data_IF_236894415830
#
_entry.id   IF_236894415830
#
_cell.length_a   1.000
_cell.length_b   1.000
_cell.length_c   1.000
_cell.angle_alpha   90.00
_cell.angle_beta   90.00
_cell.angle_gamma   90.00
#
_symmetry.space_group_name_H-M   'P 1'
#
loop_
_entity.id
_entity.type
_entity.pdbx_description
1 polymer ?
#
# COMPACT_ATOMS: atom_id res chain seq x y z
N UNK A 1 7.13 78.32 -27.65
CA UNK A 1 6.98 76.78 -28.04
C UNK A 1 7.84 75.47 -27.81
N UNK A 2 9.37 76.30 -27.67
CA UNK A 2 10.68 74.88 -27.51
C UNK A 2 10.76 74.63 -25.84
N UNK A 3 10.67 75.31 -24.99
CA UNK A 3 10.64 74.41 -24.23
C UNK A 3 9.88 73.50 -23.42
N UNK A 4 9.40 73.27 -23.56
CA UNK A 4 8.26 72.17 -23.59
C UNK A 4 8.82 70.56 -24.30
N UNK A 5 9.15 71.09 -25.46
CA UNK A 5 10.18 70.12 -26.48
C UNK A 5 10.98 69.38 -26.19
N UNK A 6 12.19 70.46 -25.69
CA UNK A 6 13.15 70.29 -25.29
C UNK A 6 13.21 69.49 -23.96
N UNK A 7 12.29 70.04 -22.79
CA UNK A 7 11.71 69.22 -21.75
C UNK A 7 11.71 67.37 -21.77
N UNK A 8 10.76 67.09 -22.85
CA UNK A 8 10.22 65.85 -23.08
C UNK A 8 11.35 65.29 -24.09
N UNK A 9 12.38 65.99 -24.65
CA UNK A 9 13.49 64.92 -25.20
C UNK A 9 14.40 64.91 -24.59
N UNK A 10 15.12 66.00 -23.29
CA UNK A 10 15.51 65.21 -22.19
C UNK A 10 15.51 64.25 -21.58
N UNK A 11 13.64 64.50 -20.56
CA UNK A 11 13.36 63.25 -20.07
C UNK A 11 12.98 61.45 -21.11
N UNK A 12 13.11 61.76 -22.37
CA UNK A 12 13.06 60.50 -22.72
C UNK A 12 14.40 59.91 -23.01
N UNK A 13 15.68 60.67 -23.03
CA UNK A 13 17.18 60.65 -22.68
C UNK A 13 17.32 59.73 -21.55
N UNK A 14 16.61 60.34 -20.43
CA UNK A 14 17.33 60.56 -18.96
C UNK A 14 16.50 58.89 -18.81
N UNK A 15 15.50 58.40 -19.44
CA UNK A 15 14.35 57.21 -19.20
C UNK A 15 15.46 56.11 -19.82
N UNK A 16 15.54 56.10 -21.71
CA UNK A 16 16.37 55.64 -22.25
C UNK A 16 18.14 54.78 -21.37
N UNK A 17 18.77 55.93 -20.91
CA UNK A 17 19.75 55.44 -20.14
C UNK A 17 19.61 54.91 -18.47
N UNK A 18 18.72 55.49 -17.95
CA UNK A 18 18.28 54.55 -16.98
C UNK A 18 17.83 53.23 -17.38
N UNK A 19 17.60 52.80 -18.33
CA UNK A 19 16.72 51.49 -18.73
C UNK A 19 17.72 50.77 -18.91
N UNK A 20 18.74 51.89 -19.93
CA UNK A 20 19.57 50.62 -20.94
C UNK A 20 20.77 50.42 -19.31
N UNK A 21 21.04 51.22 -18.68
CA UNK A 21 21.73 50.79 -17.64
C UNK A 21 21.06 49.65 -15.93
N UNK A 22 19.78 49.81 -16.42
CA UNK A 22 19.17 48.76 -15.38
C UNK A 22 19.30 47.05 -16.10
N UNK A 23 18.91 47.15 -17.23
CA UNK A 23 19.41 46.04 -18.40
C UNK A 23 20.98 45.29 -18.29
N UNK A 24 21.57 46.01 -18.40
CA UNK A 24 22.72 45.83 -18.18
C UNK A 24 23.06 45.21 -16.76
N UNK A 25 22.88 46.02 -15.72
CA UNK A 25 23.13 45.47 -14.19
C UNK A 25 22.28 43.56 -14.29
N UNK A 26 21.10 43.93 -14.51
CA UNK A 26 20.52 42.74 -14.86
C UNK A 26 20.94 41.42 -15.32
N UNK A 27 21.39 41.60 -16.76
CA UNK A 27 21.99 40.73 -17.42
C UNK A 27 23.45 40.38 -17.15
N UNK A 28 24.52 40.84 -16.36
CA UNK A 28 25.30 40.99 -16.01
C UNK A 28 25.21 39.84 -14.66
N UNK A 29 24.05 39.98 -13.44
CA UNK A 29 23.55 39.35 -12.39
C UNK A 29 22.76 38.57 -12.32
N UNK A 30 22.11 38.12 -13.73
CA UNK A 30 21.43 36.78 -14.17
C UNK A 30 22.56 35.83 -14.69
N UNK A 31 22.81 35.39 -14.28
CA UNK A 31 24.13 34.07 -14.75
C UNK A 31 23.29 33.17 -14.63
N UNK A 32 22.94 32.40 -16.11
CA UNK A 32 21.72 31.23 -16.12
C UNK A 32 23.01 29.70 -15.29
N UNK A 33 24.06 30.01 -14.95
CA UNK A 33 25.30 29.06 -14.10
C UNK A 33 24.77 29.52 -12.92
N UNK A 34 24.52 30.16 -12.30
CA UNK A 34 24.68 30.24 -11.09
C UNK A 34 23.03 29.75 -10.28
N UNK A 35 21.74 30.12 -10.95
CA UNK A 35 20.44 29.28 -11.11
C UNK A 35 20.81 28.03 -11.24
N UNK A 36 20.82 27.26 -12.72
CA UNK A 36 21.02 25.62 -13.18
C UNK A 36 22.02 25.26 -11.46
N UNK A 37 23.13 25.51 -11.21
CA UNK A 37 23.48 25.24 -9.51
C UNK A 37 22.71 25.18 -8.75
N UNK A 38 21.81 26.66 -8.46
CA UNK A 38 21.00 26.83 -6.94
C UNK A 38 20.01 25.13 -7.18
N UNK A 39 19.61 25.64 -8.73
CA UNK A 39 18.27 24.17 -8.66
C UNK A 39 18.81 23.21 -8.84
N UNK A 40 19.83 22.64 -9.08
CA UNK A 40 20.36 21.17 -9.10
C UNK A 40 20.60 20.59 -7.57
N UNK A 41 21.06 22.35 -6.90
CA UNK A 41 21.38 21.50 -5.55
C UNK A 41 19.77 21.49 -4.39
N UNK A 42 18.71 22.19 -4.68
CA UNK A 42 17.54 22.22 -4.38
C UNK A 42 16.64 20.44 -4.53
N UNK A 43 16.93 19.65 -6.09
CA UNK A 43 16.16 19.11 -6.55
C UNK A 43 16.82 17.35 -6.02
N UNK A 44 18.41 17.91 -5.88
CA UNK A 44 19.38 16.68 -5.08
C UNK A 44 19.09 16.91 -3.83
N UNK A 45 18.67 17.46 -2.76
CA UNK A 45 18.44 18.10 -1.55
C UNK A 45 16.64 16.67 -0.80
N UNK A 46 16.19 17.04 -1.96
CA UNK A 46 14.82 16.63 -2.04
C UNK A 46 15.11 14.78 -1.68
N UNK A 47 16.14 14.37 -1.94
CA UNK A 47 16.67 12.82 -2.18
C UNK A 47 17.08 12.54 -0.34
N UNK A 48 16.87 13.50 0.45
CA UNK A 48 17.15 13.20 2.02
C UNK A 48 16.41 13.39 2.82
N UNK A 49 15.08 13.54 2.57
CA UNK A 49 14.33 13.29 3.14
C UNK A 49 13.71 11.78 3.10
N UNK A 50 14.28 11.39 4.64
CA UNK A 50 14.06 9.73 4.43
C UNK A 50 12.11 9.53 4.53
N UNK A 51 11.84 9.02 3.31
CA UNK A 51 10.53 8.40 3.13
C UNK A 51 10.41 7.46 4.21
N UNK A 52 9.67 7.27 5.05
CA UNK A 52 9.38 6.58 5.96
C UNK A 52 10.15 5.13 5.64
N UNK A 53 11.35 4.48 6.48
CA UNK A 53 11.47 3.05 6.27
C UNK A 53 9.92 1.86 6.09
N UNK A 54 9.67 1.45 5.08
CA UNK A 54 8.92 0.64 4.72
C UNK A 54 10.33 -0.67 4.93
N UNK A 55 10.33 -1.34 5.64
CA UNK A 55 10.76 -2.22 5.54
C UNK A 55 10.77 -3.71 5.04
N UNK A 56 11.21 -3.47 3.66
CA UNK A 56 10.99 -5.03 2.95
C UNK A 56 11.51 -5.90 3.98
N UNK A 57 11.32 -6.41 4.65
CA UNK A 57 11.67 -7.75 4.90
C UNK A 57 12.79 -8.55 4.49
N UNK A 58 13.02 -8.21 2.83
CA UNK A 58 13.67 -9.25 2.18
C UNK A 58 15.20 -9.26 2.05
N UNK A 59 16.19 -8.33 3.03
CA UNK A 59 17.50 -7.59 3.36
C UNK A 59 18.31 -8.49 4.01
N UNK A 60 17.93 -9.13 5.50
CA UNK A 60 18.25 -10.03 6.49
C UNK A 60 18.62 -11.34 5.89
N UNK A 61 19.85 -11.45 5.53
CA UNK A 61 20.35 -13.21 5.89
C UNK A 61 19.94 -13.89 7.48
N UNK A 62 18.30 -13.86 7.53
CA UNK A 62 17.90 -14.35 8.74
C UNK A 62 18.49 -15.65 8.68
N UNK A 63 19.51 -16.07 10.11
CA UNK A 63 20.20 -17.30 10.31
C UNK A 63 18.24 -18.32 10.57
N UNK A 64 18.33 -19.48 10.17
CA UNK A 64 16.86 -20.28 10.29
C UNK A 64 16.29 -20.52 11.35
N UNK A 65 15.53 -19.71 11.57
CA UNK A 65 14.38 -19.78 13.43
C UNK A 65 14.53 -18.61 14.15
N UNK A 66 15.12 -16.87 13.50
CA UNK A 66 14.63 -16.10 14.28
C UNK A 66 13.18 -14.80 13.48
N UNK A 67 12.34 -15.07 14.01
CA UNK A 67 11.04 -13.86 13.85
C UNK A 67 11.32 -12.96 13.78
N UNK A 68 11.41 -11.87 12.23
CA UNK A 68 11.33 -10.57 12.84
C UNK A 68 10.07 -10.17 13.79
N UNK A 69 9.60 -9.28 14.57
CA UNK A 69 8.31 -8.64 14.82
C UNK A 69 7.32 -7.99 13.66
N UNK A 70 6.76 -8.51 12.60
CA UNK A 70 5.88 -7.57 12.07
C UNK A 70 4.64 -8.05 12.89
N UNK A 71 3.30 -6.98 12.45
CA UNK A 71 1.94 -6.83 13.55
C UNK A 71 1.44 -7.82 12.87
N UNK A 72 1.64 -8.96 11.57
CA UNK A 72 0.87 -10.08 11.19
C UNK A 72 1.89 -11.26 11.57
N UNK A 73 1.64 -12.31 12.58
CA UNK A 73 2.69 -13.43 12.85
C UNK A 73 3.08 -13.96 11.41
N UNK A 74 4.25 -14.51 11.00
CA UNK A 74 4.57 -15.39 10.27
C UNK A 74 3.59 -16.67 10.17
N UNK A 75 2.71 -17.08 9.25
CA UNK A 75 2.16 -18.90 9.52
C UNK A 75 3.47 -19.81 9.93
N UNK A 76 3.29 -20.53 11.43
CA UNK A 76 3.92 -21.67 11.69
C UNK A 76 4.34 -21.26 13.37
N UNK A 77 4.16 -19.88 13.86
CA UNK A 77 4.48 -19.75 15.00
C UNK A 77 3.22 -18.91 15.43
N UNK A 78 2.11 -18.95 15.26
CA UNK A 78 0.91 -18.41 15.74
C UNK A 78 0.55 -19.08 17.14
N UNK A 79 0.98 -18.53 18.19
CA UNK A 79 0.07 -19.03 19.67
C UNK A 79 -1.22 -18.57 19.47
N UNK A 80 -1.59 -19.00 20.31
CA UNK A 80 -3.00 -19.19 20.30
C UNK A 80 -4.11 -17.93 20.28
N UNK A 81 -4.09 -17.35 19.58
CA UNK A 81 -4.84 -16.12 19.43
C UNK A 81 -6.17 -16.32 20.59
N UNK A 82 -6.03 -15.58 21.46
CA UNK A 82 -7.02 -15.91 22.65
C UNK A 82 -8.88 -16.10 22.04
N UNK A 83 -9.24 -17.03 22.28
CA UNK A 83 -9.98 -17.44 21.45
C UNK A 83 -10.59 -17.76 20.13
N UNK A 84 -9.31 -18.11 19.10
CA UNK A 84 -9.42 -18.73 18.49
C UNK A 84 -9.51 -20.28 17.96
N UNK A 85 -8.71 -20.76 19.29
CA UNK A 85 -8.74 -22.94 19.44
C UNK A 85 -10.22 -22.96 19.47
N UNK A 86 -11.18 -22.58 19.83
CA UNK A 86 -12.49 -22.75 19.90
C UNK A 86 -13.48 -22.36 18.94
N UNK A 87 -12.96 -21.88 17.79
CA UNK A 87 -13.77 -22.07 16.66
C UNK A 87 -14.28 -23.42 16.19
N UNK A 88 -15.72 -23.11 16.19
CA UNK A 88 -16.56 -24.39 15.58
C UNK A 88 -16.74 -24.29 14.02
N UNK A 89 -15.69 -24.96 13.73
CA UNK A 89 -15.63 -24.70 11.51
C UNK A 89 -17.35 -25.26 11.10
N UNK A 90 -17.81 -25.17 10.56
CA UNK A 90 -19.17 -25.90 9.70
C UNK A 90 -18.63 -25.07 7.84
N UNK A 91 -19.53 -26.46 7.32
CA UNK A 91 -19.18 -25.82 5.76
C UNK A 91 -18.43 -26.09 4.92
N UNK A 92 -18.58 -26.18 3.69
CA UNK A 92 -17.30 -26.68 2.79
C UNK A 92 -16.38 -25.54 2.33
N UNK A 93 -15.13 -25.74 2.51
CA UNK A 93 -13.92 -24.56 2.75
C UNK A 93 -13.43 -24.69 1.03
N UNK A 94 -14.11 -25.35 0.29
CA UNK A 94 -14.03 -25.29 -1.24
C UNK A 94 -15.06 -24.64 -1.84
N UNK A 95 -16.25 -24.15 -0.87
CA UNK A 95 -17.67 -23.56 -1.33
C UNK A 95 -17.77 -22.15 -1.17
N UNK A 96 -17.84 -21.03 -2.07
CA UNK A 96 -18.01 -19.70 -2.06
C UNK A 96 -18.97 -19.78 -0.58
N UNK A 97 -20.01 -20.35 -0.29
CA UNK A 97 -20.57 -19.87 0.85
C UNK A 97 -20.19 -20.28 2.10
N UNK A 98 -19.06 -21.18 2.47
CA UNK A 98 -18.04 -20.96 3.22
C UNK A 98 -17.90 -19.50 4.56
N UNK A 99 -18.80 -19.57 5.60
CA UNK A 99 -18.87 -18.65 6.36
C UNK A 99 -17.60 -17.58 6.41
N UNK A 100 -16.39 -17.88 6.55
CA UNK A 100 -15.29 -16.92 6.10
C UNK A 100 -14.95 -16.35 5.01
N UNK A 101 -15.74 -17.06 3.96
CA UNK A 101 -15.10 -15.95 2.44
C UNK A 101 -16.33 -14.75 2.50
N UNK A 102 -16.80 -14.27 3.24
CA UNK A 102 -17.91 -13.33 3.50
C UNK A 102 -17.65 -11.81 2.69
N UNK A 103 -16.58 -11.48 2.73
CA UNK A 103 -16.06 -10.62 1.75
C UNK A 103 -14.79 -11.11 0.91
N UNK A 104 -14.77 -12.06 0.46
CA UNK A 104 -14.16 -12.97 -0.14
C UNK A 104 -13.76 -12.62 -2.05
N UNK A 105 -12.56 -12.33 -2.52
CA UNK A 105 -12.16 -11.80 -4.03
C UNK A 105 -11.07 -12.87 -4.35
N UNK A 106 -11.64 -14.10 -5.51
CA UNK A 106 -10.33 -14.37 -6.25
C UNK A 106 -10.60 -15.92 -6.35
N UNK A 107 -9.45 -16.69 -6.16
CA UNK A 107 -9.48 -18.53 -6.42
C UNK A 107 -9.48 -18.86 -4.49
N UNK A 108 -9.74 -19.56 -4.32
CA UNK A 108 -9.84 -20.29 -3.27
C UNK A 108 -8.04 -21.12 -2.71
N UNK A 109 -7.42 -20.55 -1.99
CA UNK A 109 -6.43 -21.71 -2.15
C UNK A 109 -6.05 -23.31 -1.66
N UNK A 110 -8.10 -23.61 -0.56
CA UNK A 110 -7.87 -25.08 -0.41
C UNK A 110 -8.08 -25.85 -1.95
N UNK A 111 -8.49 -25.25 -3.04
CA UNK A 111 -8.97 -26.12 -4.24
C UNK A 111 -7.26 -26.10 -5.20
N UNK A 112 -6.05 -25.10 -4.33
CA UNK A 112 -4.77 -25.01 -5.67
C UNK A 112 -3.88 -25.67 -4.69
N UNK A 113 -3.80 -26.78 -3.65
CA UNK A 113 -3.12 -27.37 -3.19
C UNK A 113 -2.20 -26.55 -2.20
N UNK A 114 -3.22 -25.67 -1.19
CA UNK A 114 -2.95 -24.78 -0.29
C UNK A 114 -4.08 -25.31 0.98
N UNK A 115 -4.46 -24.69 1.97
CA UNK A 115 -4.93 -24.85 2.60
C UNK A 115 -5.94 -23.67 2.75
N UNK A 116 -6.78 -23.48 3.83
CA UNK A 116 -7.84 -22.19 4.33
C UNK A 116 -6.81 -21.16 4.90
N UNK A 117 -5.67 -20.95 5.55
CA UNK A 117 -4.48 -20.85 6.05
C UNK A 117 -3.20 -20.73 5.68
N UNK A 118 -2.80 -21.67 4.53
CA UNK A 118 -1.52 -21.86 4.17
C UNK A 118 -1.52 -22.11 2.71
N UNK A 119 -0.54 -21.36 2.16
CA UNK A 119 -0.20 -21.25 0.76
C UNK A 119 0.18 -22.19 0.15
N UNK A 120 -0.67 -22.65 -1.35
CA UNK A 120 0.28 -23.47 -2.02
C UNK A 120 1.64 -23.91 -2.07
N UNK A 121 2.46 -24.77 -2.01
CA UNK A 121 3.93 -24.89 -2.46
C UNK A 121 4.10 -24.09 -4.37
N UNK A 122 5.31 -23.48 -3.39
CA UNK A 122 5.79 -22.69 -4.65
C UNK A 122 4.98 -21.11 -5.10
N UNK A 123 4.25 -20.80 -3.79
CA UNK A 123 3.31 -18.82 -3.57
C UNK A 123 3.94 -18.89 -2.00
N UNK A 124 3.70 -17.76 -2.51
CA UNK A 124 4.14 -16.84 -1.01
C UNK A 124 2.68 -15.96 -0.41
N UNK A 125 2.78 -16.13 0.95
CA UNK A 125 1.51 -15.18 1.26
C UNK A 125 2.05 -13.62 1.59
N UNK A 126 1.68 -13.35 1.26
CA UNK A 126 1.40 -11.49 1.28
C UNK A 126 1.29 -11.00 2.76
N UNK A 127 2.24 -10.35 2.98
CA UNK A 127 2.36 -10.22 4.78
C UNK A 127 0.56 -8.75 4.78
N UNK A 128 0.60 -8.54 3.87
CA UNK A 128 -0.35 -7.26 3.97
C UNK A 128 -1.96 -7.83 3.36
N UNK A 129 -2.98 -7.69 3.92
CA UNK A 129 -4.51 -8.16 3.32
C UNK A 129 -5.31 -7.10 3.84
N UNK A 130 -6.67 -7.08 3.28
CA UNK A 130 -7.51 -6.71 3.63
C UNK A 130 -8.20 -7.75 4.45
N UNK A 131 -9.50 -7.00 5.29
CA UNK A 131 -10.09 -7.43 6.43
C UNK A 131 -11.56 -7.51 6.16
N UNK A 132 -12.27 -9.20 6.15
CA UNK A 132 -13.91 -9.17 6.40
C UNK A 132 -14.14 -9.12 7.98
N UNK A 133 -15.42 -8.66 8.33
CA UNK A 133 -16.27 -9.17 9.30
C UNK A 133 -17.35 -10.47 9.45
N UNK A 134 -17.26 -10.89 9.10
CA UNK A 134 -17.90 -12.62 8.76
C UNK A 134 -18.51 -13.07 10.54
N UNK A 135 -19.62 -13.25 9.66
CA UNK A 135 -20.75 -14.21 11.18
C UNK A 135 -20.35 -15.34 10.86
N UNK A 136 -20.07 -16.32 11.91
CA UNK A 136 -20.19 -17.71 12.45
C UNK A 136 -21.11 -17.90 12.73
N UNK A 137 -22.16 -18.93 11.88
CA UNK A 137 -23.45 -19.32 11.77
C UNK A 137 -23.80 -20.50 13.34
N UNK A 138 -22.28 -21.09 13.54
CA UNK A 138 -22.38 -22.20 14.28
C UNK A 138 -22.36 -22.03 15.70
N UNK A 139 -21.66 -20.63 16.21
CA UNK A 139 -21.52 -20.01 17.58
C UNK A 139 -22.56 -18.70 17.80
N UNK A 140 -22.96 -18.22 16.23
CA UNK A 140 -23.74 -16.70 16.45
C UNK A 140 -22.54 -15.88 16.85
N UNK A 141 -21.16 -15.59 16.87
CA UNK A 141 -20.56 -14.71 16.17
C UNK A 141 -19.34 -14.33 15.20
N UNK A 142 -19.12 -12.93 15.32
CA UNK A 142 -18.54 -12.29 14.30
C UNK A 142 -17.22 -12.62 14.52
N UNK A 143 -16.53 -12.59 13.53
CA UNK A 143 -14.89 -12.85 13.48
C UNK A 143 -14.35 -12.18 12.56
N UNK A 144 -13.18 -11.24 12.74
CA UNK A 144 -12.45 -10.74 11.91
C UNK A 144 -11.18 -11.51 11.08
N UNK A 145 -11.65 -11.58 9.21
CA UNK A 145 -11.34 -12.54 8.95
C UNK A 145 -10.01 -11.77 8.45
N UNK A 146 -8.68 -12.21 8.20
CA UNK A 146 -7.64 -11.35 7.34
C UNK A 146 -8.02 -12.27 6.34
N UNK A 147 -7.70 -11.64 4.75
CA UNK A 147 -7.68 -12.66 3.40
C UNK A 147 -6.52 -11.95 3.14
N UNK A 148 -5.12 -12.74 3.04
CA UNK A 148 -4.38 -12.49 2.59
C UNK A 148 -4.30 -13.41 1.17
N UNK A 149 -3.47 -12.65 -0.22
CA UNK A 149 -3.17 -13.50 -0.91
C UNK A 149 -2.34 -14.20 -1.31
N UNK A 150 -2.13 -15.17 -1.84
CA UNK A 150 -0.67 -15.94 -2.11
C UNK A 150 -0.56 -15.79 -3.52
N UNK A 151 1.26 -15.45 -3.25
CA UNK A 151 1.63 -14.24 -4.84
C UNK A 151 2.72 -15.91 -5.13
N UNK A 152 3.38 -14.67 -6.36
CA UNK A 152 4.41 -15.45 -6.90
C UNK A 152 4.16 -16.59 -7.93
N UNK A 153 2.86 -16.92 -8.09
CA UNK A 153 2.51 -17.89 -9.68
C UNK A 153 1.47 -17.34 -10.26
N UNK A 154 1.09 -17.77 -11.40
CA UNK A 154 0.43 -17.42 -12.40
C UNK A 154 -0.91 -17.94 -11.24
N UNK A 155 -2.64 -17.18 -11.76
CA UNK A 155 -3.99 -17.18 -11.11
C UNK A 155 -4.36 -18.73 -11.21
N UNK A 156 -4.35 -19.72 -10.11
CA UNK A 156 -4.87 -20.80 -10.11
C UNK A 156 -6.18 -21.25 -10.84
N UNK A 157 -7.21 -20.19 -10.63
CA UNK A 157 -8.22 -20.26 -11.58
C UNK A 157 -9.83 -21.07 -11.00
N UNK A 158 -8.93 -22.06 -9.68
CA UNK A 158 -9.87 -22.71 -9.38
C UNK A 158 -10.83 -22.40 -8.32
N UNK A 159 -12.11 -22.62 -7.87
CA UNK A 159 -13.40 -22.40 -6.72
C UNK A 159 -12.80 -20.62 -6.86
N UNK A 160 -13.16 -20.11 -8.10
CA UNK A 160 -13.47 -18.75 -8.17
C UNK A 160 -14.31 -17.81 -7.04
N UNK A 161 -14.65 -17.32 -6.17
CA UNK A 161 -15.31 -16.73 -5.69
C UNK A 161 -15.15 -15.09 -5.63
N UNK A 162 -16.40 -14.25 -5.23
CA UNK A 162 -16.71 -13.08 -4.89
C UNK A 162 -17.86 -12.64 -4.14
N UNK A 163 -17.72 -12.21 -2.93
CA UNK A 163 -18.74 -11.72 -1.99
C UNK A 163 -18.20 -10.65 -1.20
N UNK A 164 -19.18 -9.40 -1.12
CA UNK A 164 -18.77 -8.34 -0.91
C UNK A 164 -19.27 -7.92 0.73
N UNK A 165 -19.84 -8.13 1.35
CA UNK A 165 -19.95 -8.24 2.67
C UNK A 165 -19.30 -7.62 3.63
N UNK A 166 -20.13 -6.02 3.36
CA UNK A 166 -19.11 -4.92 4.53
C UNK A 166 -17.79 -4.46 3.84
N UNK A 167 -17.65 -4.79 2.58
CA UNK A 167 -16.72 -4.53 1.45
C UNK A 167 -17.06 -3.13 1.27
N UNK A 168 -16.05 -2.22 0.92
CA UNK A 168 -15.84 -0.78 0.78
C UNK A 168 -14.89 -0.52 -0.36
N UNK A 169 -15.14 1.06 -0.81
CA UNK A 169 -14.54 1.43 -1.92
C UNK A 169 -12.75 1.25 -1.48
N UNK A 170 -12.34 1.73 -2.80
CA UNK A 170 -10.77 1.64 -2.78
C UNK A 170 -9.96 2.54 -1.54
N UNK A 171 -10.54 3.51 -1.34
CA UNK A 171 -9.96 4.78 -0.24
C UNK A 171 -10.51 4.45 0.88
N UNK A 172 -10.79 2.91 1.36
CA UNK A 172 -10.82 2.47 2.29
C UNK A 172 -10.16 1.08 2.20
N UNK A 173 -8.53 1.22 2.04
CA UNK A 173 -8.10 0.38 1.60
C UNK A 173 -8.65 -1.27 2.91
N UNK A 174 -8.04 -0.99 3.69
CA UNK A 174 -8.17 -1.92 4.79
C UNK A 174 -10.12 -3.27 4.48
N UNK A 175 -10.71 -2.40 3.74
CA UNK A 175 -11.60 -3.36 3.83
C UNK A 175 -12.42 -3.53 2.36
N UNK A 176 -10.98 -3.05 0.98
CA UNK A 176 -11.21 -3.18 -0.72
C UNK A 176 -11.10 -4.65 -0.60
N UNK A 177 -11.66 -5.37 -1.03
CA UNK A 177 -11.48 -6.78 -1.64
C UNK A 177 -11.29 -6.25 -3.33
N UNK A 178 -11.07 -5.10 -3.47
CA UNK A 178 -10.53 -5.01 -5.13
C UNK A 178 -9.18 -4.98 -5.06
N UNK A 179 -8.13 -4.76 -4.68
CA UNK A 179 -6.75 -4.68 -4.69
C UNK A 179 -6.28 -5.89 -4.54
N UNK A 180 -5.16 -5.86 -5.52
CA UNK A 180 -4.35 -7.00 -5.72
C UNK A 180 -3.76 -6.54 -4.23
N UNK A 181 -3.63 -7.63 -3.40
CA UNK A 181 -3.22 -7.44 -1.78
C UNK A 181 -1.76 -8.57 -1.68
N UNK A 182 -0.85 -8.64 -2.77
CA UNK A 182 0.28 -9.07 -2.97
C UNK A 182 1.48 -8.36 -2.14
N UNK A 183 1.02 -7.40 -1.29
CA UNK A 183 1.95 -5.95 -0.86
C UNK A 183 2.89 -6.70 0.07
N UNK A 184 4.30 -7.10 0.34
CA UNK A 184 5.02 -7.60 1.34
C UNK A 184 5.26 -9.00 0.82
N UNK A 185 5.13 -9.59 -0.16
CA UNK A 185 5.14 -10.80 -1.20
C UNK A 185 6.72 -10.41 -1.96
N UNK A 186 7.61 -11.27 -2.40
CA UNK A 186 8.30 -10.67 -3.23
C UNK A 186 7.70 -10.70 -4.92
N UNK A 187 6.61 -11.42 -5.31
CA UNK A 187 5.83 -10.89 -6.46
C UNK A 187 4.61 -10.36 -6.68
N UNK A 188 4.19 -9.55 -7.35
CA UNK A 188 2.56 -9.30 -7.58
C UNK A 188 1.87 -10.46 -8.70
N UNK A 189 2.58 -11.18 -8.63
CA UNK A 189 1.59 -12.26 -9.42
C UNK A 189 0.78 -13.00 -8.69
N UNK A 190 -0.44 -12.60 -8.55
CA UNK A 190 -2.04 -13.72 -7.67
C UNK A 190 -1.94 -14.89 -8.15
N UNK A 191 -1.97 -15.82 -7.32
CA UNK A 191 -2.10 -17.14 -7.53
C UNK A 191 -3.75 -17.08 -6.52
N UNK A 192 -4.04 -17.22 -5.69
CA UNK A 192 -4.93 -17.58 -4.69
C UNK A 192 -5.24 -16.74 -3.35
N UNK A 193 -6.21 -16.90 -2.52
CA UNK A 193 -6.41 -16.29 -1.50
C UNK A 193 -6.51 -16.69 -0.08
N UNK A 194 -5.97 -16.76 1.18
CA UNK A 194 -6.41 -17.08 2.06
C UNK A 194 -7.32 -16.97 3.12
N UNK A 195 -8.25 -17.37 3.99
CA UNK A 195 -8.90 -16.70 4.95
C UNK A 195 -8.47 -17.35 6.19
N UNK A 196 -7.76 -16.22 7.23
CA UNK A 196 -7.46 -16.74 8.60
C UNK A 196 -8.05 -15.89 9.58
N UNK A 197 -8.62 -16.52 10.46
CA UNK A 197 -9.25 -15.84 11.68
C UNK A 197 -8.54 -14.95 12.88
N UNK A 198 -8.18 -13.41 12.66
CA UNK A 198 -7.42 -12.73 13.71
C UNK A 198 -7.91 -12.05 14.47
N UNK A 199 -9.31 -12.39 15.23
CA UNK A 199 -9.69 -11.87 16.25
C UNK A 199 -11.30 -12.16 15.98
N UNK A 200 -12.13 -11.87 16.89
CA UNK A 200 -13.65 -11.54 16.89
C UNK A 200 -13.97 -10.05 16.74
N UNK A 201 -14.67 -10.13 15.75
CA UNK A 201 -15.03 -9.10 15.47
C UNK A 201 -16.20 -8.02 16.67
N UNK A 202 -16.51 -8.90 17.73
CA UNK A 202 -17.34 -8.04 18.85
C UNK A 202 -16.93 -7.76 19.70
N UNK A 203 -15.60 -7.40 19.75
CA UNK A 203 -14.27 -7.36 21.21
C UNK A 203 -13.90 -5.70 20.29
N UNK A 204 -14.58 -4.70 20.50
CA UNK A 204 -14.01 -3.45 20.39
C UNK A 204 -12.18 -2.86 21.41
N UNK A 205 -12.16 -4.16 21.33
CA UNK A 205 -10.68 -3.91 21.89
C UNK A 205 -9.77 -4.46 21.05
N UNK A 206 -9.17 -3.22 19.80
CA UNK A 206 -8.28 -3.60 19.02
C UNK A 206 -6.89 -3.31 20.08
N UNK A 207 -5.81 -4.48 19.48
CA UNK A 207 -5.04 -3.99 20.30
C UNK A 207 -3.85 -3.21 19.50
#
# INVERSE_FOLDING_TARGET
MSTRQELISQMIKDLDSVTTGAIRVLAARTSRRSFLGRFGVLMAGMGALPVLPMSRASAQPVPSGASSPTPFPPVGNTGPVNGVADIKEMGDTESCDYWRYCAFSGSICSCCGGSLTTCPPGSQTATVAWVGSCHNPTDGRNYLISYNDCCGKGSCGGCGCSRSEGDRPVYFASKSNNVLWCFGSTSHAYHCTLALVIGHGDSNDLP
#
